data_IF_549721200832
#
_entry.id   IF_549721200832
#
_cell.length_a   1.000
_cell.length_b   1.000
_cell.length_c   1.000
_cell.angle_alpha   90.00
_cell.angle_beta   90.00
_cell.angle_gamma   90.00
#
_symmetry.space_group_name_H-M   'P 1'
#
loop_
_entity.id
_entity.type
_entity.pdbx_description
1 polymer ?
#
# COMPACT_ATOMS: atom_id res chain seq x y z
N UNK A 1 -14.72 -60.69 20.62
CA UNK A 1 -15.64 -59.20 19.99
C UNK A 1 -14.60 -57.82 19.91
N UNK A 2 -14.24 -57.85 18.97
CA UNK A 2 -13.26 -56.68 18.42
C UNK A 2 -13.64 -55.56 18.40
N UNK A 3 -13.55 -54.91 19.27
CA UNK A 3 -14.13 -53.38 19.40
C UNK A 3 -13.26 -52.64 18.25
N UNK A 4 -13.56 -52.34 17.63
CA UNK A 4 -12.60 -51.19 16.29
C UNK A 4 -13.11 -49.91 16.93
N UNK A 5 -12.13 -49.15 17.12
CA UNK A 5 -12.42 -47.65 17.83
C UNK A 5 -12.19 -46.93 16.25
N UNK A 6 -12.92 -46.06 16.17
CA UNK A 6 -12.61 -45.12 15.11
C UNK A 6 -11.44 -44.07 15.20
N UNK A 7 -10.40 -43.94 14.81
CA UNK A 7 -9.40 -43.34 14.52
C UNK A 7 -9.70 -42.20 14.42
N UNK A 8 -10.02 -41.02 14.91
CA UNK A 8 -10.64 -39.55 14.39
C UNK A 8 -9.10 -38.42 13.87
N UNK A 9 -8.93 -38.62 12.47
CA UNK A 9 -7.93 -37.98 12.09
C UNK A 9 -8.42 -36.95 12.13
N UNK A 10 -7.68 -35.85 13.08
CA UNK A 10 -8.32 -34.53 13.26
C UNK A 10 -7.27 -33.75 12.06
N UNK A 11 -7.67 -33.46 11.40
CA UNK A 11 -7.10 -32.68 9.74
C UNK A 11 -6.63 -31.12 10.31
N UNK A 12 -5.40 -30.49 10.74
CA UNK A 12 -5.22 -29.73 11.25
C UNK A 12 -4.89 -28.62 9.71
N UNK A 13 -6.27 -27.34 9.22
CA UNK A 13 -6.27 -26.56 9.05
C UNK A 13 -5.13 -25.95 9.20
N UNK A 14 -3.75 -25.63 9.11
CA UNK A 14 -2.87 -24.41 8.79
C UNK A 14 -3.09 -23.60 7.92
N UNK A 15 -3.93 -22.59 7.99
CA UNK A 15 -4.60 -21.19 7.92
C UNK A 15 -2.92 -20.83 7.71
N UNK A 16 -2.30 -20.52 6.59
CA UNK A 16 -1.53 -20.31 6.81
C UNK A 16 -1.47 -18.41 6.13
N UNK A 17 -1.40 -17.95 7.15
CA UNK A 17 -1.48 -16.56 7.33
C UNK A 17 -0.75 -15.88 5.59
N UNK A 18 -1.16 -15.67 5.21
CA UNK A 18 -0.36 -15.02 3.53
C UNK A 18 -0.19 -13.89 4.52
N UNK A 19 0.90 -13.39 5.25
CA UNK A 19 1.60 -12.42 5.20
C UNK A 19 1.56 -11.42 4.07
N UNK A 20 0.77 -10.50 3.61
CA UNK A 20 0.75 -8.88 3.06
C UNK A 20 1.87 -8.25 3.22
N UNK A 21 3.12 -9.19 2.56
CA UNK A 21 4.70 -8.25 2.10
C UNK A 21 4.60 -8.36 0.77
N UNK A 22 3.44 -7.94 0.10
CA UNK A 22 3.82 -7.42 -1.52
C UNK A 22 3.50 -6.28 -1.79
N UNK A 23 2.94 -5.23 -1.20
CA UNK A 23 2.65 -4.09 -1.89
C UNK A 23 4.44 -3.58 -3.11
N UNK A 24 5.19 -3.97 -2.48
CA UNK A 24 6.38 -3.11 -3.37
C UNK A 24 7.28 -4.40 -4.63
N UNK A 25 7.31 -3.75 -5.85
CA UNK A 25 7.92 -4.02 -6.96
C UNK A 25 9.27 -5.11 -6.45
N UNK A 26 9.51 -5.96 -7.42
CA UNK A 26 11.18 -6.33 -7.41
C UNK A 26 12.06 -5.51 -7.68
N UNK A 27 11.91 -4.77 -8.81
CA UNK A 27 12.47 -3.24 -8.90
C UNK A 27 13.10 -2.76 -8.27
N UNK A 28 11.89 -2.22 -7.28
CA UNK A 28 12.09 -1.62 -6.00
C UNK A 28 13.08 -2.11 -4.97
N UNK A 29 12.54 -3.59 -4.73
CA UNK A 29 13.64 -4.27 -4.22
C UNK A 29 15.12 -4.18 -4.52
N UNK A 30 15.28 -4.22 -6.22
CA UNK A 30 16.63 -4.24 -6.39
C UNK A 30 17.71 -2.98 -6.08
N UNK A 31 16.33 -2.24 -6.81
CA UNK A 31 16.53 -0.64 -6.58
C UNK A 31 17.28 -0.32 -5.53
N UNK A 32 16.52 -0.84 -4.41
CA UNK A 32 17.21 -0.57 -2.59
C UNK A 32 18.28 -1.24 -2.43
N UNK A 33 18.41 -2.62 -2.83
CA UNK A 33 20.02 -3.72 -2.64
C UNK A 33 20.81 -2.49 -3.51
N UNK A 34 20.71 -2.51 -4.58
CA UNK A 34 22.25 -1.28 -5.13
C UNK A 34 22.20 0.05 -4.78
N UNK A 35 21.04 0.56 -3.73
CA UNK A 35 21.48 1.82 -3.17
C UNK A 35 22.68 1.42 -1.96
N UNK A 36 22.64 0.59 -1.20
CA UNK A 36 23.95 0.34 -0.48
C UNK A 36 23.70 1.44 0.65
N UNK A 37 22.69 1.70 1.23
CA UNK A 37 22.08 2.52 2.37
C UNK A 37 22.49 3.90 2.19
N UNK A 38 22.65 4.39 0.72
CA UNK A 38 22.90 5.90 0.44
C UNK A 38 21.31 6.27 0.63
N UNK A 39 21.49 7.21 1.41
CA UNK A 39 20.00 8.02 1.28
C UNK A 39 19.41 8.87 0.50
N UNK A 40 20.21 9.12 -0.87
CA UNK A 40 19.57 9.83 -1.86
C UNK A 40 18.81 8.88 -2.92
N UNK A 41 20.08 7.96 -3.13
CA UNK A 41 19.87 6.23 -3.95
C UNK A 41 18.28 5.80 -3.45
N UNK A 42 18.45 5.50 -2.38
CA UNK A 42 17.33 4.92 -1.43
C UNK A 42 15.67 5.66 -1.56
N UNK A 43 16.09 7.00 -1.74
CA UNK A 43 14.95 8.29 -2.09
C UNK A 43 14.74 8.23 -3.68
N UNK A 44 15.73 7.89 -4.63
CA UNK A 44 15.14 8.10 -5.70
C UNK A 44 14.30 6.95 -5.91
N UNK A 45 14.98 5.50 -5.79
CA UNK A 45 13.93 4.23 -5.56
C UNK A 45 12.76 4.01 -5.29
N UNK A 46 12.37 4.87 -4.23
CA UNK A 46 11.05 5.27 -3.69
C UNK A 46 10.25 6.72 -4.13
N UNK A 47 11.02 7.41 -5.09
CA UNK A 47 10.02 7.96 -5.89
C UNK A 47 9.55 7.34 -6.77
N UNK A 48 10.30 6.24 -7.60
CA UNK A 48 10.26 5.54 -8.73
C UNK A 48 8.74 4.46 -8.85
N UNK A 49 8.97 4.51 -7.76
CA UNK A 49 7.81 3.31 -7.01
C UNK A 49 6.58 3.95 -6.75
N UNK A 50 6.43 4.94 -6.15
CA UNK A 50 5.45 5.79 -5.86
C UNK A 50 5.07 6.14 -7.08
N UNK A 51 5.44 6.17 -8.22
CA UNK A 51 5.36 7.17 -9.32
C UNK A 51 4.12 6.08 -10.20
N UNK A 52 4.86 4.69 -10.16
CA UNK A 52 3.99 3.61 -10.76
C UNK A 52 2.38 3.53 -9.54
N UNK A 53 2.64 3.13 -8.46
CA UNK A 53 1.17 3.34 -7.87
C UNK A 53 0.23 4.49 -7.64
N UNK A 54 1.52 5.40 -7.70
CA UNK A 54 0.07 7.10 -8.34
C UNK A 54 -0.82 7.05 -10.20
N UNK A 55 0.32 6.38 -10.92
CA UNK A 55 -0.04 5.44 -12.21
C UNK A 55 -1.75 4.62 -11.92
N UNK A 56 -1.82 3.93 -11.01
CA UNK A 56 -2.58 2.92 -10.80
C UNK A 56 -3.49 3.40 -9.71
N UNK A 57 -3.07 4.24 -9.24
CA UNK A 57 -3.71 4.84 -8.25
C UNK A 57 -5.26 5.54 -9.44
N UNK A 58 -4.51 6.49 -9.83
CA UNK A 58 -5.36 7.34 -11.07
C UNK A 58 -6.02 6.38 -11.89
N UNK A 59 -5.58 5.48 -12.80
CA UNK A 59 -6.81 4.30 -13.37
C UNK A 59 -7.68 3.86 -13.11
N UNK A 60 -7.36 3.60 -11.30
CA UNK A 60 -9.02 2.76 -10.69
C UNK A 60 -9.59 3.87 -10.20
N UNK A 61 -8.99 5.06 -9.53
CA UNK A 61 -9.99 6.36 -9.64
C UNK A 61 -10.52 6.66 -11.04
N UNK A 62 -10.29 7.04 -11.56
CA UNK A 62 -10.97 7.52 -12.93
C UNK A 62 -12.25 6.71 -13.16
N UNK A 63 -11.66 5.19 -13.21
CA UNK A 63 -12.71 4.08 -13.48
C UNK A 63 -14.01 3.93 -12.75
N UNK A 64 -13.34 4.33 -11.05
CA UNK A 64 -14.76 4.27 -10.36
C UNK A 64 -15.49 5.77 -10.64
N UNK A 65 -14.63 6.83 -10.82
CA UNK A 65 -15.79 8.11 -11.35
C UNK A 65 -16.65 7.60 -12.48
N UNK A 66 -16.01 7.02 -13.52
CA UNK A 66 -17.11 7.08 -14.54
C UNK A 66 -17.68 6.29 -14.51
N UNK A 67 -18.34 4.70 -13.06
CA UNK A 67 -18.77 4.09 -13.49
C UNK A 67 -19.56 4.51 -12.25
N UNK A 68 -19.54 5.61 -11.11
CA UNK A 68 -20.36 6.12 -10.13
C UNK A 68 -21.49 7.10 -10.52
N UNK A 69 -22.60 7.20 -9.67
CA UNK A 69 -23.29 8.43 -9.91
C UNK A 69 -24.41 8.77 -9.21
N UNK A 70 -24.80 9.72 -8.82
CA UNK A 70 -25.39 10.23 -7.80
C UNK A 70 -24.76 10.80 -6.29
N UNK A 71 -25.31 10.05 -5.25
CA UNK A 71 -24.70 9.95 -4.23
C UNK A 71 -23.16 9.42 -4.37
N UNK A 72 -23.01 8.31 -4.52
CA UNK A 72 -22.16 7.42 -4.63
C UNK A 72 -20.55 8.20 -5.33
N UNK A 73 -20.84 8.37 -6.43
CA UNK A 73 -20.45 9.56 -7.12
C UNK A 73 -19.40 10.80 -6.08
N UNK A 74 -20.57 11.64 -5.32
CA UNK A 74 -20.01 12.98 -4.68
C UNK A 74 -19.59 12.46 -3.02
N UNK A 75 -19.65 11.12 -2.63
CA UNK A 75 -18.89 10.17 -1.66
C UNK A 75 -17.53 9.79 -2.30
N UNK A 76 -17.49 9.25 -3.72
CA UNK A 76 -16.07 9.22 -3.95
C UNK A 76 -15.38 10.44 -3.96
N UNK A 77 -15.39 11.71 -4.40
CA UNK A 77 -15.36 12.71 -4.86
C UNK A 77 -14.54 13.34 -3.03
N UNK A 78 -15.78 13.24 -2.59
CA UNK A 78 -15.24 13.85 -0.92
C UNK A 78 -13.50 12.75 -0.26
N UNK A 79 -14.64 11.37 -0.41
CA UNK A 79 -13.20 10.28 0.41
C UNK A 79 -12.13 10.69 -0.60
N UNK A 80 -11.45 11.01 -1.41
CA UNK A 80 -10.53 11.25 -2.63
C UNK A 80 -9.79 12.11 -1.74
N UNK A 81 -10.57 13.71 -2.09
CA UNK A 81 -10.22 14.81 -0.96
C UNK A 81 -9.49 14.90 0.54
N UNK A 82 -10.64 13.72 0.93
CA UNK A 82 -10.06 13.50 2.40
C UNK A 82 -8.75 12.77 2.59
N UNK A 83 -8.51 11.59 1.84
CA UNK A 83 -7.41 10.73 2.02
C UNK A 83 -5.76 11.71 1.15
N UNK A 84 -6.25 12.56 0.23
CA UNK A 84 -5.29 13.33 -0.39
C UNK A 84 -4.53 14.71 0.74
N UNK A 85 -5.22 15.27 1.44
CA UNK A 85 -5.06 15.93 2.30
C UNK A 85 -4.75 15.29 3.65
N UNK A 86 -5.09 14.51 4.32
CA UNK A 86 -4.21 13.32 5.03
C UNK A 86 -2.79 13.08 4.89
N UNK A 87 -2.94 12.15 3.37
CA UNK A 87 -1.55 12.24 2.72
C UNK A 87 -0.77 12.87 2.72
N UNK A 88 -0.63 14.05 2.19
CA UNK A 88 -0.12 15.03 1.97
C UNK A 88 0.49 15.60 3.25
N UNK A 89 -0.44 16.03 4.20
CA UNK A 89 -0.16 16.25 5.42
C UNK A 89 0.96 15.56 6.44
N UNK A 90 0.47 14.76 6.27
CA UNK A 90 1.31 13.83 7.24
C UNK A 90 2.55 13.22 6.32
N UNK A 91 2.71 13.65 5.11
CA UNK A 91 4.62 13.08 4.31
C UNK A 91 4.99 14.60 4.89
N UNK A 92 4.63 15.67 4.74
CA UNK A 92 5.05 16.78 5.23
C UNK A 92 5.31 17.02 6.41
N UNK A 93 4.89 16.54 7.70
CA UNK A 93 5.24 16.32 9.09
C UNK A 93 5.95 15.52 9.34
N UNK A 94 6.03 14.18 8.60
CA UNK A 94 7.30 13.41 8.83
C UNK A 94 8.63 13.87 8.11
N UNK A 95 8.75 14.90 7.01
CA UNK A 95 9.62 15.39 6.46
C UNK A 95 10.27 16.71 7.35
N UNK A 96 9.24 17.32 7.83
CA UNK A 96 9.87 18.64 8.90
C UNK A 96 10.47 18.36 10.12
N UNK A 97 10.25 17.01 10.06
CA UNK A 97 10.66 16.78 11.68
C UNK A 97 12.26 17.04 12.51
N UNK A 98 12.16 17.90 13.07
CA UNK A 98 13.49 18.57 13.50
C UNK A 98 14.56 17.70 14.41
N UNK A 99 14.17 16.17 14.69
CA UNK A 99 14.83 15.25 15.24
C UNK A 99 15.48 14.11 15.01
N UNK A 100 14.67 14.08 13.65
CA UNK A 100 15.37 12.97 12.33
C UNK A 100 16.32 13.12 11.03
N UNK A 101 16.67 14.23 11.34
CA UNK A 101 17.32 14.72 10.14
C UNK A 101 17.35 14.28 8.77
N UNK A 102 18.31 13.77 8.43
CA UNK A 102 18.19 12.92 7.35
C UNK A 102 17.03 12.23 6.79
N UNK A 103 17.40 11.20 8.24
CA UNK A 103 15.97 10.10 8.33
C UNK A 103 14.62 10.59 8.05
N UNK A 104 14.51 11.93 8.48
CA UNK A 104 12.91 12.29 8.19
C UNK A 104 12.45 12.28 6.62
N UNK A 105 13.73 12.22 6.01
CA UNK A 105 13.17 12.15 4.39
C UNK A 105 12.48 10.49 4.07
N UNK A 106 13.37 9.99 4.51
CA UNK A 106 13.46 8.08 4.23
C UNK A 106 12.12 7.79 5.00
N UNK A 107 11.43 8.14 6.29
CA UNK A 107 10.55 7.87 7.54
C UNK A 107 8.95 8.85 6.60
N UNK A 108 8.96 9.77 6.28
CA UNK A 108 8.23 10.47 5.03
C UNK A 108 7.53 9.49 3.63
N UNK A 109 9.03 9.19 3.10
CA UNK A 109 8.51 8.63 1.75
C UNK A 109 8.34 7.33 1.92
N UNK A 110 8.09 6.66 3.51
CA UNK A 110 8.30 5.39 3.66
C UNK A 110 6.44 4.88 4.12
N UNK A 111 6.15 6.47 4.64
CA UNK A 111 4.69 6.76 4.85
C UNK A 111 3.82 6.73 3.72
N UNK A 112 4.67 7.79 2.53
CA UNK A 112 4.16 8.04 1.47
C UNK A 112 4.09 6.78 0.55
N UNK A 113 4.92 5.76 0.43
CA UNK A 113 4.83 4.66 -0.38
C UNK A 113 3.32 3.62 0.05
N UNK A 114 3.97 3.79 1.64
CA UNK A 114 2.82 2.95 2.17
C UNK A 114 0.85 3.14 1.70
N UNK A 115 1.08 4.42 2.19
CA UNK A 115 -0.25 4.90 1.79
C UNK A 115 -0.39 4.97 1.07
N UNK A 116 -0.16 5.30 -0.06
CA UNK A 116 -0.24 5.65 -1.74
C UNK A 116 -1.12 3.96 -1.62
N UNK A 117 -0.02 3.23 -1.81
CA UNK A 117 -0.12 1.78 -2.24
C UNK A 117 -1.39 1.28 -1.54
N UNK A 118 -1.67 1.45 -0.37
CA UNK A 118 -2.92 1.05 0.43
C UNK A 118 -4.15 1.30 -0.11
N UNK A 119 -4.43 2.59 -0.42
CA UNK A 119 -5.16 3.47 -1.16
C UNK A 119 -5.53 2.45 -2.84
N UNK A 120 -4.29 2.81 -3.34
CA UNK A 120 -4.58 2.00 -4.45
C UNK A 120 -5.32 0.75 -4.21
N UNK A 121 -4.88 -0.26 -3.72
CA UNK A 121 -5.42 -1.41 -3.34
C UNK A 121 -7.11 -1.29 -3.44
N UNK A 122 -6.79 -0.45 -2.70
CA UNK A 122 -8.57 -0.53 -1.73
C UNK A 122 -9.62 -0.18 -3.10
N UNK A 123 -8.97 1.43 -4.01
CA UNK A 123 -9.58 1.77 -5.00
C UNK A 123 -9.71 0.51 -6.14
N UNK A 124 -8.59 -0.43 -6.61
CA UNK A 124 -8.98 -1.37 -7.39
C UNK A 124 -9.82 -2.38 -7.12
N UNK A 125 -9.41 -2.74 -5.64
CA UNK A 125 -10.65 -3.95 -5.21
C UNK A 125 -11.99 -3.28 -5.45
N UNK A 126 -12.41 -2.16 -5.20
CA UNK A 126 -13.73 -1.52 -5.48
C UNK A 126 -13.94 -1.39 -6.72
N UNK A 127 -13.31 -1.31 -7.90
CA UNK A 127 -13.75 -0.90 -9.32
C UNK A 127 -13.76 -2.46 -9.98
N UNK A 128 -13.32 -3.49 -9.28
CA UNK A 128 -13.33 -4.70 -10.21
C UNK A 128 -14.44 -5.38 -9.53
N UNK A 129 -15.52 -4.80 -8.86
CA UNK A 129 -16.79 -5.56 -8.16
C UNK A 129 -17.81 -4.73 -9.28
#
# INVERSE_FOLDING_TARGET
MLSRRPVIVAAMLVLGTLSVRAQQSVEYDACMDKAEGVSTKMLDCGKTEIDKWDTRLNTAYQALLASSKGEAHAQLLREQRAWLKHHLSETHRLAADPNNGSVAFLDSQAFELKDIADRTLLLEKRASR
#
